data_IF_108090034231
#
_entry.id   IF_108090034231
#
_cell.length_a   1.000
_cell.length_b   1.000
_cell.length_c   1.000
_cell.angle_alpha   90.00
_cell.angle_beta   90.00
_cell.angle_gamma   90.00
#
_symmetry.space_group_name_H-M   'P 1'
#
loop_
_entity.id
_entity.type
_entity.pdbx_description
1 polymer ?
#
# COMPACT_ATOMS: atom_id res chain seq x y z
N UNK A 1 11.08 -52.89 40.93
CA UNK A 1 11.10 -51.54 40.19
C UNK A 1 9.73 -51.34 40.12
N UNK A 2 9.54 -49.98 40.70
CA UNK A 2 8.24 -49.26 41.10
C UNK A 2 7.93 -48.61 39.54
N UNK A 3 6.65 -48.74 38.76
CA UNK A 3 6.70 -47.93 37.87
C UNK A 3 6.30 -46.25 37.91
N UNK A 4 6.94 -45.51 37.74
CA UNK A 4 6.23 -44.27 37.85
C UNK A 4 5.39 -43.56 36.95
N UNK A 5 4.32 -44.02 37.27
CA UNK A 5 3.12 -43.46 36.59
C UNK A 5 3.07 -41.86 36.37
N UNK A 6 3.42 -41.63 35.62
CA UNK A 6 3.49 -40.18 34.80
C UNK A 6 2.18 -39.61 35.06
N UNK A 7 1.90 -38.99 36.50
CA UNK A 7 0.94 -37.74 36.98
C UNK A 7 0.40 -36.66 35.75
N UNK A 8 0.71 -36.63 34.06
CA UNK A 8 0.38 -35.77 33.48
C UNK A 8 -0.93 -35.46 33.92
N UNK A 9 -1.10 -34.15 34.61
CA UNK A 9 -2.49 -33.58 34.96
C UNK A 9 -3.11 -33.58 33.69
N UNK A 10 -4.05 -34.19 33.48
CA UNK A 10 -5.31 -33.58 32.18
C UNK A 10 -5.61 -32.46 32.14
N UNK A 11 -5.33 -31.61 31.45
CA UNK A 11 -5.99 -30.20 31.41
C UNK A 11 -7.38 -29.95 31.94
N UNK A 12 -7.81 -29.54 32.89
CA UNK A 12 -8.97 -29.12 33.53
C UNK A 12 -10.23 -28.29 32.51
N UNK A 13 -11.53 -29.05 32.39
CA UNK A 13 -12.62 -27.80 31.22
C UNK A 13 -12.38 -26.66 31.41
N UNK A 14 -12.05 -26.07 32.43
CA UNK A 14 -11.90 -24.77 32.47
C UNK A 14 -10.73 -24.35 31.59
N UNK A 15 -9.73 -24.97 31.77
CA UNK A 15 -8.27 -24.61 31.40
C UNK A 15 -8.52 -24.65 29.54
N UNK A 16 -9.38 -26.21 29.23
CA UNK A 16 -9.42 -26.37 27.91
C UNK A 16 -10.23 -25.16 27.11
N UNK A 17 -11.13 -24.88 27.95
CA UNK A 17 -12.24 -23.49 27.88
C UNK A 17 -11.67 -22.22 27.41
N UNK A 18 -10.58 -22.25 28.66
CA UNK A 18 -9.61 -20.73 28.51
C UNK A 18 -9.07 -21.28 27.16
N UNK A 19 -8.21 -22.22 27.10
CA UNK A 19 -7.37 -22.18 25.95
C UNK A 19 -8.07 -22.15 24.55
N UNK A 20 -9.03 -22.57 24.59
CA UNK A 20 -10.27 -22.22 22.90
C UNK A 20 -10.75 -21.07 22.83
N UNK A 21 -10.67 -20.21 24.21
CA UNK A 21 -11.19 -18.73 23.75
C UNK A 21 -10.30 -18.00 23.87
N UNK A 22 -9.02 -18.17 24.39
CA UNK A 22 -7.64 -17.30 23.84
C UNK A 22 -7.59 -17.92 22.46
N UNK A 23 -7.78 -19.33 22.13
CA UNK A 23 -7.37 -19.00 20.31
C UNK A 23 -8.36 -18.71 19.46
N UNK A 24 -9.46 -18.94 19.72
CA UNK A 24 -11.10 -17.90 19.16
C UNK A 24 -10.29 -16.54 18.82
N UNK A 25 -9.95 -15.91 20.02
CA UNK A 25 -9.94 -14.59 20.11
C UNK A 25 -8.08 -14.38 19.51
N UNK A 26 -7.26 -15.19 19.23
CA UNK A 26 -5.83 -14.90 18.57
C UNK A 26 -6.19 -15.07 16.80
N UNK A 27 -7.42 -16.29 16.42
CA UNK A 27 -7.75 -16.23 15.37
C UNK A 27 -8.66 -14.96 14.77
N UNK A 28 -9.46 -13.93 15.34
CA UNK A 28 -10.41 -12.84 15.30
C UNK A 28 -9.82 -11.80 15.31
N UNK A 29 -8.47 -11.42 15.88
CA UNK A 29 -8.10 -10.66 15.95
C UNK A 29 -7.32 -10.08 15.23
N UNK A 30 -6.24 -10.87 13.88
CA UNK A 30 -5.53 -10.75 12.61
C UNK A 30 -7.19 -9.78 11.55
N UNK A 31 -8.02 -10.46 11.68
CA UNK A 31 -8.83 -9.93 11.04
C UNK A 31 -9.75 -8.50 11.45
N UNK A 32 -9.90 -8.62 12.54
CA UNK A 32 -10.68 -7.49 12.83
C UNK A 32 -10.32 -6.70 13.87
N UNK A 33 -8.83 -6.36 14.18
CA UNK A 33 -8.46 -6.00 14.93
C UNK A 33 -7.83 -4.76 14.38
N UNK A 34 -7.64 -4.44 13.31
CA UNK A 34 -7.13 -2.89 12.70
C UNK A 34 -8.75 -2.22 12.48
N UNK A 35 -9.67 -2.96 11.77
CA UNK A 35 -10.87 -2.21 11.94
C UNK A 35 -11.31 -1.81 12.97
N UNK A 36 -11.69 -2.96 13.97
CA UNK A 36 -12.03 -2.18 15.75
C UNK A 36 -10.62 -1.04 16.23
N UNK A 37 -9.72 -0.86 16.08
CA UNK A 37 -8.90 -0.03 15.97
C UNK A 37 -9.15 1.48 15.77
N UNK A 38 -9.19 1.36 14.64
CA UNK A 38 -9.56 2.42 13.24
C UNK A 38 -11.53 3.25 14.21
N UNK A 39 -11.90 2.37 14.24
CA UNK A 39 -13.53 3.06 15.00
C UNK A 39 -13.23 3.19 16.38
N UNK A 40 -12.17 2.48 17.41
CA UNK A 40 -11.97 3.21 18.33
C UNK A 40 -11.62 4.37 18.34
N UNK A 41 -10.11 4.49 17.68
CA UNK A 41 -9.40 5.89 17.50
C UNK A 41 -10.43 6.89 16.55
N UNK A 42 -11.38 6.60 15.85
CA UNK A 42 -12.88 7.74 15.22
C UNK A 42 -13.27 8.16 16.83
N UNK A 43 -13.58 7.11 17.12
CA UNK A 43 -14.68 7.69 18.65
C UNK A 43 -13.94 8.54 19.70
N UNK A 44 -12.64 7.63 20.02
CA UNK A 44 -11.72 8.28 21.02
C UNK A 44 -10.95 10.24 20.38
N UNK A 45 -10.49 10.23 19.33
CA UNK A 45 -10.67 11.65 18.47
C UNK A 45 -11.96 12.39 18.39
N UNK A 46 -12.92 11.88 18.14
CA UNK A 46 -14.35 13.12 18.35
C UNK A 46 -14.56 13.08 19.55
N UNK A 47 -14.75 12.15 20.62
CA UNK A 47 -15.05 12.96 21.83
C UNK A 47 -13.93 13.81 22.20
N UNK A 48 -12.44 13.73 22.05
CA UNK A 48 -11.28 14.42 22.20
C UNK A 48 -11.72 15.92 21.74
N UNK A 49 -11.95 15.85 20.64
CA UNK A 49 -11.82 17.28 19.84
C UNK A 49 -13.05 17.31 18.90
N UNK A 50 -14.44 17.61 19.53
CA UNK A 50 -15.88 17.88 18.84
C UNK A 50 -15.60 18.49 18.06
N UNK A 51 -15.29 19.70 17.77
CA UNK A 51 -15.26 20.50 17.26
C UNK A 51 -14.25 21.13 15.63
N UNK A 52 -13.53 19.68 15.71
CA UNK A 52 -12.88 19.79 14.63
C UNK A 52 -13.08 18.14 14.04
N UNK A 53 -12.63 17.26 14.28
CA UNK A 53 -12.28 15.87 13.80
C UNK A 53 -13.61 15.42 13.63
N UNK A 54 -14.88 15.35 13.99
CA UNK A 54 -16.18 14.63 13.37
C UNK A 54 -16.45 15.97 12.34
N UNK A 55 -15.88 16.65 11.69
CA UNK A 55 -16.47 17.58 10.50
C UNK A 55 -16.74 17.17 9.08
N UNK A 56 -17.38 17.34 8.94
CA UNK A 56 -17.40 16.87 6.96
C UNK A 56 -15.87 17.39 6.46
N UNK A 57 -15.44 18.94 6.65
CA UNK A 57 -14.61 19.19 5.91
C UNK A 57 -12.80 18.52 6.76
N UNK A 58 -12.86 18.17 7.28
CA UNK A 58 -12.02 17.31 8.14
C UNK A 58 -12.25 15.69 7.47
N UNK A 59 -13.39 15.19 7.63
CA UNK A 59 -13.52 13.84 7.09
C UNK A 59 -13.27 13.51 5.14
N UNK A 60 -13.74 14.82 4.35
CA UNK A 60 -13.24 14.88 2.86
C UNK A 60 -11.70 15.24 2.86
N UNK A 61 -11.22 15.99 3.84
CA UNK A 61 -9.39 15.82 3.69
C UNK A 61 -8.86 14.66 3.87
N UNK A 62 -9.04 14.45 4.74
CA UNK A 62 -8.59 12.69 4.85
C UNK A 62 -8.83 11.57 3.96
N UNK A 63 -10.04 11.54 3.29
CA UNK A 63 -10.32 11.04 2.23
C UNK A 63 -9.48 11.15 1.04
N UNK A 64 -9.61 12.27 0.96
CA UNK A 64 -9.07 13.00 -0.24
C UNK A 64 -7.40 12.89 -0.63
N UNK A 65 -6.44 13.12 0.98
CA UNK A 65 -5.12 12.81 0.93
C UNK A 65 -4.75 11.79 0.87
N UNK A 66 -5.82 10.36 1.71
CA UNK A 66 -5.44 8.99 1.44
C UNK A 66 -6.10 8.49 0.50
N UNK A 67 -6.90 9.11 -0.84
CA UNK A 67 -7.43 8.22 -1.75
C UNK A 67 -6.26 7.66 -2.80
N UNK A 68 -5.11 8.58 -3.00
CA UNK A 68 -3.62 7.49 -3.75
C UNK A 68 -3.25 6.42 -2.87
N UNK A 69 -3.85 6.57 -1.62
CA UNK A 69 -2.57 5.30 -0.95
C UNK A 69 -3.66 4.48 -1.35
N UNK A 70 -5.14 4.54 -0.92
CA UNK A 70 -5.98 3.55 -1.28
C UNK A 70 -5.91 2.77 -2.30
N UNK A 71 -6.05 3.71 -3.40
CA UNK A 71 -5.81 3.62 -4.88
C UNK A 71 -4.61 2.81 -5.05
N UNK A 72 -3.80 2.41 -5.01
CA UNK A 72 -1.97 1.79 -4.93
C UNK A 72 -2.31 0.59 -4.15
N UNK A 73 -2.80 0.71 -2.55
CA UNK A 73 -3.02 -0.63 -2.12
C UNK A 73 -3.63 -1.49 -2.49
N UNK A 74 -5.16 -1.32 -3.57
CA UNK A 74 -5.87 -1.40 -4.18
C UNK A 74 -5.07 -2.39 -5.69
N UNK A 75 -4.28 -2.05 -6.00
CA UNK A 75 -3.29 -1.99 -7.37
C UNK A 75 -2.10 -3.15 -6.79
N UNK A 76 -1.82 -3.07 -5.25
CA UNK A 76 -0.45 -3.77 -4.92
C UNK A 76 -1.32 -5.31 -4.56
N UNK A 77 -2.64 -5.87 -4.08
CA UNK A 77 -3.63 -6.58 -3.84
C UNK A 77 -3.61 -7.52 -5.21
N UNK A 78 -3.35 -6.85 -6.52
CA UNK A 78 -3.14 -7.93 -7.98
C UNK A 78 -1.85 -8.99 -8.09
N UNK A 79 -0.63 -8.38 -7.85
CA UNK A 79 0.12 -9.07 -7.96
C UNK A 79 0.03 -10.41 -6.36
N UNK A 80 -0.39 -9.67 -5.26
CA UNK A 80 -0.48 -10.24 -4.35
C UNK A 80 -1.27 -11.55 -4.24
N UNK A 81 -2.37 -11.96 -4.78
CA UNK A 81 -3.37 -12.69 -5.82
C UNK A 81 -2.88 -13.57 -5.80
N UNK A 82 -1.85 -13.44 -6.90
CA UNK A 82 -0.24 -14.41 -7.63
C UNK A 82 0.48 -14.74 -6.94
N UNK A 83 -0.03 -14.40 -5.10
CA UNK A 83 1.61 -15.13 -4.59
C UNK A 83 2.52 -14.35 -5.15
N UNK A 84 3.07 -12.87 -5.22
CA UNK A 84 4.09 -11.97 -5.66
C UNK A 84 3.97 -10.61 -5.12
N UNK A 85 5.00 -10.34 -4.84
CA UNK A 85 5.16 -8.73 -3.89
C UNK A 85 5.84 -7.98 -5.25
N UNK A 86 4.98 -7.24 -4.86
CA UNK A 86 5.43 -5.91 -6.31
C UNK A 86 5.72 -4.66 -5.44
N UNK A 87 7.28 -4.47 -5.14
CA UNK A 87 7.32 -2.99 -4.58
C UNK A 87 7.72 -2.02 -5.25
N UNK A 88 7.66 -1.98 -6.70
CA UNK A 88 7.86 -1.04 -8.11
C UNK A 88 6.77 0.23 -7.78
N UNK A 89 5.32 -0.52 -6.84
CA UNK A 89 4.36 0.36 -6.77
C UNK A 89 4.57 1.86 -5.75
N UNK A 90 5.11 1.33 -4.57
CA UNK A 90 5.88 2.43 -3.70
C UNK A 90 6.73 3.45 -4.73
N UNK A 91 7.85 3.07 -5.25
CA UNK A 91 9.16 3.61 -5.76
C UNK A 91 8.35 4.49 -7.20
N UNK A 92 7.61 3.77 -7.95
CA UNK A 92 6.97 4.13 -9.04
C UNK A 92 6.15 4.93 -9.54
N UNK A 93 5.51 5.31 -8.23
CA UNK A 93 4.18 6.40 -8.14
C UNK A 93 4.90 7.73 -7.99
N UNK A 94 6.34 7.92 -7.57
CA UNK A 94 7.19 9.27 -7.84
C UNK A 94 7.48 9.32 -9.14
N UNK A 95 8.20 8.08 -9.91
CA UNK A 95 8.57 8.76 -11.72
C UNK A 95 7.30 8.61 -11.87
N UNK A 96 5.94 8.27 -12.02
CA UNK A 96 4.83 8.62 -12.49
C UNK A 96 4.02 9.83 -12.67
N UNK A 97 4.12 10.14 -11.30
CA UNK A 97 4.12 11.64 -10.86
C UNK A 97 5.07 12.82 -11.66
N UNK A 98 6.13 12.71 -11.29
CA UNK A 98 6.98 13.83 -12.03
C UNK A 98 6.63 13.48 -13.62
N UNK A 99 6.99 12.64 -14.00
CA UNK A 99 6.49 12.50 -15.89
C UNK A 99 5.08 13.01 -16.09
N UNK A 100 4.22 12.91 -15.52
CA UNK A 100 2.95 13.33 -15.79
C UNK A 100 2.94 14.99 -15.46
N UNK A 101 3.69 15.00 -14.73
CA UNK A 101 3.74 16.86 -14.54
C UNK A 101 4.94 17.67 -15.85
N UNK A 102 5.96 17.02 -15.52
CA UNK A 102 6.83 17.26 -16.52
C UNK A 102 6.78 17.05 -17.99
N UNK A 103 5.90 16.36 -18.26
CA UNK A 103 5.09 16.38 -19.96
C UNK A 103 4.24 17.26 -19.86
N UNK A 104 3.28 18.11 -19.17
CA UNK A 104 2.55 19.48 -19.14
C UNK A 104 2.96 20.68 -18.65
N UNK A 105 4.41 20.72 -17.83
CA UNK A 105 4.47 22.05 -17.62
C UNK A 105 6.27 22.33 -18.12
N UNK A 106 6.80 21.74 -18.85
CA UNK A 106 8.30 21.53 -19.24
C UNK A 106 8.12 20.90 -20.85
N UNK A 107 7.24 20.67 -21.09
CA UNK A 107 7.26 19.89 -22.51
C UNK A 107 5.61 20.66 -23.46
N UNK A 108 4.47 20.60 -22.77
CA UNK A 108 3.36 21.56 -22.94
C UNK A 108 2.02 20.65 -23.73
N UNK A 109 2.58 19.29 -23.28
CA UNK A 109 1.57 17.84 -23.73
C UNK A 109 0.28 18.56 -22.96
N UNK A 110 -0.32 18.16 -23.96
CA UNK A 110 -2.08 18.03 -23.52
C UNK A 110 -2.22 16.81 -22.64
N UNK A 111 -2.91 17.51 -21.68
CA UNK A 111 -2.91 16.42 -20.14
C UNK A 111 -3.44 15.08 -20.32
N UNK A 112 -4.37 14.87 -21.83
CA UNK A 112 -4.88 13.13 -21.99
C UNK A 112 -4.03 12.43 -22.76
N UNK A 113 -3.01 13.08 -23.52
CA UNK A 113 -1.78 12.58 -23.93
C UNK A 113 -0.64 12.44 -23.09
N UNK A 114 -0.33 13.29 -21.96
CA UNK A 114 0.76 13.03 -21.14
C UNK A 114 -0.14 12.23 -20.30
N UNK A 115 -1.42 11.47 -19.42
CA UNK A 115 -1.81 10.55 -18.96
C UNK A 115 -1.69 9.00 -19.59
N UNK A 116 -1.88 9.25 -20.65
CA UNK A 116 -1.50 8.23 -22.06
C UNK A 116 0.03 7.73 -22.16
N UNK A 117 0.94 8.40 -21.99
CA UNK A 117 2.21 8.40 -22.11
C UNK A 117 2.48 7.66 -20.36
N UNK A 118 2.52 8.38 -19.38
CA UNK A 118 2.24 7.17 -18.36
C UNK A 118 1.79 6.51 -18.13
N UNK A 119 0.47 6.31 -18.74
CA UNK A 119 -0.02 4.43 -18.41
C UNK A 119 0.44 3.56 -19.31
N UNK A 120 0.85 4.09 -20.21
CA UNK A 120 1.72 3.25 -21.38
C UNK A 120 3.30 3.00 -20.73
N UNK A 121 4.21 3.95 -20.47
CA UNK A 121 5.12 4.03 -19.26
C UNK A 121 5.17 2.76 -18.40
N UNK A 122 3.87 3.16 -17.05
CA UNK A 122 4.15 2.48 -16.62
C UNK A 122 3.52 0.69 -16.81
N UNK A 123 2.88 0.36 -17.84
CA UNK A 123 2.39 -0.53 -18.37
C UNK A 123 3.74 -1.37 -18.67
N UNK A 124 4.57 -0.74 -19.33
CA UNK A 124 5.69 -1.56 -19.97
C UNK A 124 6.90 -1.83 -18.84
N UNK A 125 6.87 -0.81 -17.86
CA UNK A 125 7.63 -1.35 -16.43
C UNK A 125 7.19 -2.76 -15.77
N UNK A 126 6.12 -2.45 -15.73
CA UNK A 126 5.16 -3.79 -15.42
C UNK A 126 5.39 -5.15 -16.19
N UNK A 127 5.02 -4.72 -17.92
CA UNK A 127 5.89 -6.38 -18.45
C UNK A 127 7.05 -6.14 -18.42
N UNK A 128 8.13 -5.70 -18.09
CA UNK A 128 9.71 -5.94 -17.55
C UNK A 128 9.48 -6.60 -16.43
N UNK A 129 8.82 -6.06 -15.24
CA UNK A 129 8.60 -7.02 -14.24
C UNK A 129 8.05 -8.45 -14.43
N UNK A 130 6.93 -8.47 -15.34
CA UNK A 130 7.00 -9.42 -15.35
C UNK A 130 7.30 -10.90 -16.07
N UNK A 131 8.28 -10.10 -17.07
CA UNK A 131 9.77 -10.82 -18.03
C UNK A 131 10.50 -11.21 -16.85
N UNK A 132 10.71 -10.67 -15.79
CA UNK A 132 12.08 -11.04 -15.36
C UNK A 132 11.70 -12.30 -14.18
N UNK A 133 10.44 -11.62 -13.35
CA UNK A 133 9.91 -12.66 -12.93
C UNK A 133 9.37 -14.23 -13.11
N UNK A 134 7.92 -13.85 -14.41
CA UNK A 134 8.07 -15.27 -15.09
C UNK A 134 8.96 -16.22 -15.99
N UNK A 135 9.25 -15.29 -16.51
CA UNK A 135 10.37 -15.89 -17.66
C UNK A 135 11.91 -15.84 -16.94
N UNK A 136 12.58 -15.15 -16.47
CA UNK A 136 13.91 -15.29 -16.08
C UNK A 136 13.78 -15.74 -14.45
N UNK A 137 12.17 -16.18 -13.67
CA UNK A 137 12.46 -16.97 -12.81
C UNK A 137 13.17 -15.99 -11.66
N UNK A 138 13.42 -14.88 -11.57
CA UNK A 138 13.72 -13.88 -10.53
C UNK A 138 12.62 -13.61 -9.70
N UNK A 139 13.09 -14.05 -8.11
CA UNK A 139 12.42 -13.28 -7.16
C UNK A 139 11.47 -12.25 -7.41
N UNK A 140 10.05 -12.35 -6.73
CA UNK A 140 9.69 -11.10 -7.05
C UNK A 140 9.93 -10.14 -6.54
N UNK A 141 10.37 -10.08 -4.84
CA UNK A 141 10.85 -9.29 -4.37
C UNK A 141 11.92 -8.16 -4.92
N UNK A 142 12.91 -9.34 -5.01
CA UNK A 142 14.27 -8.99 -5.60
C UNK A 142 14.08 -7.88 -7.32
N UNK A 143 13.23 -8.52 -7.88
CA UNK A 143 13.17 -8.02 -9.03
C UNK A 143 12.32 -6.45 -9.16
N UNK A 144 11.37 -6.50 -8.56
CA UNK A 144 10.55 -5.31 -8.17
C UNK A 144 11.04 -4.04 -7.41
N UNK A 145 11.74 -4.94 -6.13
CA UNK A 145 13.03 -3.54 -5.47
C UNK A 145 13.99 -3.13 -6.51
N UNK A 146 15.14 -3.79 -7.55
CA UNK A 146 15.52 -3.57 -8.47
C UNK A 146 15.01 -2.42 -9.25
N UNK A 147 13.67 -3.07 -9.98
CA UNK A 147 13.46 -1.69 -11.01
C UNK A 147 12.33 -0.73 -10.53
N UNK A 148 12.14 -0.68 -8.99
CA UNK A 148 11.79 0.60 -8.27
C UNK A 148 12.55 1.43 -8.07
N UNK A 149 13.73 1.13 -7.43
CA UNK A 149 14.77 1.86 -7.51
C UNK A 149 15.10 2.33 -8.68
N UNK A 150 15.51 1.69 -9.72
CA UNK A 150 16.26 2.36 -10.73
C UNK A 150 15.13 3.65 -11.41
N UNK A 151 13.66 2.98 -10.87
CA UNK A 151 12.75 4.15 -11.43
C UNK A 151 12.72 5.24 -10.84
N UNK A 152 12.94 5.42 -9.28
CA UNK A 152 13.05 6.47 -8.30
C UNK A 152 14.33 7.10 -9.02
N UNK A 153 15.15 6.29 -8.98
CA UNK A 153 16.63 7.17 -9.29
C UNK A 153 16.55 8.06 -10.84
N UNK A 154 16.31 7.56 -11.90
CA UNK A 154 15.54 7.84 -13.07
C UNK A 154 14.86 9.54 -13.06
N UNK A 155 13.43 9.12 -11.84
CA UNK A 155 12.84 10.33 -11.31
C UNK A 155 14.08 11.72 -10.86
N UNK A 156 14.68 10.89 -10.23
CA UNK A 156 15.80 12.24 -9.06
C UNK A 156 16.74 12.89 -10.35
N UNK A 157 17.18 11.82 -11.36
CA UNK A 157 17.95 12.50 -12.18
C UNK A 157 17.54 13.18 -13.16
N UNK A 158 15.97 12.84 -13.46
CA UNK A 158 15.24 13.75 -14.91
C UNK A 158 14.82 15.44 -13.88
N UNK A 159 15.29 14.96 -12.75
CA UNK A 159 14.53 16.52 -11.84
C UNK A 159 15.84 17.28 -11.11
N UNK A 160 16.85 16.63 -11.65
CA UNK A 160 17.85 17.35 -10.71
C UNK A 160 17.72 17.48 -8.94
N UNK A 161 16.93 16.07 -8.51
CA UNK A 161 16.43 16.05 -7.11
C UNK A 161 15.45 17.43 -6.92
N UNK A 162 15.02 18.17 -7.68
CA UNK A 162 13.57 19.19 -7.71
C UNK A 162 12.67 18.54 -7.58
N UNK A 163 11.72 19.83 -7.30
CA UNK A 163 9.96 19.29 -7.13
C UNK A 163 9.92 20.38 -8.91
N UNK A 164 9.79 19.52 -9.60
CA UNK A 164 8.56 20.33 -11.23
C UNK A 164 7.32 21.16 -10.53
N UNK A 165 7.47 22.44 -10.69
CA UNK A 165 6.71 23.62 -10.30
C UNK A 165 5.94 24.17 -11.57
N UNK A 166 4.51 24.08 -11.25
CA UNK A 166 4.17 24.74 -12.97
C UNK A 166 2.54 24.79 -12.58
N UNK A 167 2.15 25.93 -13.39
CA UNK A 167 0.59 25.71 -13.76
C UNK A 167 0.19 24.55 -14.26
N UNK A 168 -0.79 23.67 -14.06
CA UNK A 168 -1.38 22.63 -14.76
C UNK A 168 -2.73 23.38 -15.03
N UNK A 169 -3.20 22.88 -16.70
CA UNK A 169 -4.21 23.08 -17.60
C UNK A 169 -5.49 22.81 -16.61
N UNK A 170 -6.33 23.53 -17.26
CA UNK A 170 -7.69 24.16 -16.34
C UNK A 170 -8.78 22.84 -16.76
N UNK A 171 -8.25 21.95 -17.45
CA UNK A 171 -9.01 20.59 -17.34
C UNK A 171 -8.57 19.33 -16.69
N UNK A 172 -6.93 19.71 -16.12
CA UNK A 172 -6.57 18.48 -15.34
C UNK A 172 -6.76 18.50 -13.44
N UNK A 173 -6.81 19.87 -13.36
CA UNK A 173 -7.87 20.24 -12.18
C UNK A 173 -8.94 20.20 -11.68
#
# INVERSE_FOLDING_TARGET
>A
MPSLKSNALEPTRSELAALSRGQAMLRVLPIYGLPILTVLLIGFFSYLLPESFPTAINARSILSDKAIIALLSLAAMIPMMAGRIDLTIGFGIVMWHILAISLQVQYDFPWPLACLIVVLAGGAAGLINGILVEIAQIDSFIATLGTGTILYALALWHTDGRQVVGLLPDGFV
#
